data_IF_824165773830
#
_entry.id   IF_824165773830
#
_cell.length_a   1.000
_cell.length_b   1.000
_cell.length_c   1.000
_cell.angle_alpha   90.00
_cell.angle_beta   90.00
_cell.angle_gamma   90.00
#
_symmetry.space_group_name_H-M   'P 1'
#
loop_
_entity.id
_entity.type
_entity.pdbx_description
1 polymer ?
#
# COMPACT_ATOMS: atom_id res chain seq x y z
N UNK A 1 47.94 29.51 13.85
CA UNK A 1 48.27 28.31 12.94
C UNK A 1 47.15 28.24 11.77
N UNK A 2 48.21 28.30 10.27
CA UNK A 2 47.10 28.39 9.30
C UNK A 2 47.43 27.31 8.58
N UNK A 3 46.37 27.00 8.07
CA UNK A 3 46.55 25.79 6.93
C UNK A 3 46.07 26.14 5.66
N UNK A 4 47.44 26.45 4.99
CA UNK A 4 47.01 26.48 3.21
C UNK A 4 47.47 25.30 2.94
N UNK A 5 46.16 24.62 2.36
CA UNK A 5 45.46 23.59 1.69
C UNK A 5 46.19 23.12 -0.32
N UNK A 6 46.84 23.04 -0.87
CA UNK A 6 47.55 23.09 -1.76
C UNK A 6 46.64 22.37 -2.70
N UNK A 7 46.37 23.00 -4.09
CA UNK A 7 45.40 22.43 -5.03
C UNK A 7 46.11 22.03 -6.19
N UNK A 8 45.88 20.79 -5.86
CA UNK A 8 46.89 19.47 -6.89
C UNK A 8 45.71 19.35 -8.45
N UNK A 9 46.27 19.83 -9.37
CA UNK A 9 45.74 19.99 -11.08
C UNK A 9 46.12 18.03 -11.30
N UNK A 10 44.62 17.46 -11.40
CA UNK A 10 44.69 16.18 -12.14
C UNK A 10 44.52 16.54 -13.55
N UNK A 11 46.01 15.68 -14.10
CA UNK A 11 46.20 15.38 -15.89
C UNK A 11 45.16 14.92 -16.40
N UNK A 12 44.46 14.97 -17.54
CA UNK A 12 43.86 13.65 -18.16
C UNK A 12 44.93 12.39 -18.71
N UNK A 13 45.19 11.66 -18.79
CA UNK A 13 45.41 10.82 -19.20
C UNK A 13 43.99 10.18 -20.44
N UNK A 14 44.69 10.20 -21.31
CA UNK A 14 43.71 10.07 -23.09
C UNK A 14 44.02 8.73 -22.97
N UNK A 15 43.18 7.62 -23.16
CA UNK A 15 43.32 6.42 -23.67
C UNK A 15 42.81 6.05 -25.38
N UNK A 16 43.87 6.23 -26.17
CA UNK A 16 43.33 5.81 -27.42
C UNK A 16 43.62 4.45 -27.71
N UNK A 17 42.18 3.75 -27.62
CA UNK A 17 41.77 2.59 -28.33
C UNK A 17 40.81 2.57 -29.20
N UNK A 18 41.43 2.26 -30.35
CA UNK A 18 40.92 2.01 -31.68
C UNK A 18 40.13 0.91 -31.72
N UNK A 19 38.83 0.73 -31.56
CA UNK A 19 37.62 -0.38 -31.45
C UNK A 19 36.82 -0.21 -32.63
N UNK A 20 37.43 -0.62 -34.09
CA UNK A 20 36.31 -1.15 -35.30
C UNK A 20 35.33 -2.07 -34.52
N UNK A 21 34.17 -1.89 -34.75
CA UNK A 21 33.23 -1.74 -36.15
C UNK A 21 31.52 -1.56 -35.87
N UNK A 22 30.72 -1.14 -36.57
CA UNK A 22 29.74 -0.65 -35.82
C UNK A 22 28.44 -1.15 -36.75
N UNK A 23 28.89 -2.10 -37.78
CA UNK A 23 27.83 -2.01 -39.09
C UNK A 23 27.00 -3.28 -39.07
N UNK A 24 27.66 -4.15 -38.46
CA UNK A 24 26.43 -5.87 -38.50
C UNK A 24 25.61 -6.25 -37.06
N UNK A 25 25.35 -5.58 -36.57
CA UNK A 25 24.53 -5.66 -35.69
C UNK A 25 22.67 -5.12 -35.79
N UNK A 26 22.54 -4.29 -36.42
CA UNK A 26 21.52 -3.97 -36.78
C UNK A 26 20.30 -5.09 -37.26
N UNK A 27 20.65 -5.64 -38.65
CA UNK A 27 20.01 -6.22 -39.41
C UNK A 27 19.64 -7.65 -38.75
N UNK A 28 20.25 -7.87 -37.29
CA UNK A 28 19.84 -9.37 -36.93
C UNK A 28 18.84 -8.64 -35.59
N UNK A 29 18.95 -7.71 -34.92
CA UNK A 29 18.08 -7.11 -34.27
C UNK A 29 16.73 -6.49 -34.77
N UNK A 30 16.94 -6.66 -35.98
CA UNK A 30 15.73 -6.03 -36.87
C UNK A 30 14.90 -7.38 -36.87
N UNK A 31 15.95 -8.67 -37.53
CA UNK A 31 14.77 -9.86 -37.77
C UNK A 31 14.73 -10.29 -36.21
N UNK A 32 15.21 -10.46 -34.88
CA UNK A 32 14.64 -11.20 -34.21
C UNK A 32 13.69 -10.43 -33.55
N UNK A 33 13.46 -8.67 -33.90
CA UNK A 33 11.83 -7.94 -33.45
C UNK A 33 10.71 -8.60 -34.22
N UNK A 34 10.95 -8.60 -35.65
CA UNK A 34 10.38 -9.32 -36.38
C UNK A 34 9.19 -10.49 -36.04
N UNK A 35 10.65 -11.49 -35.66
CA UNK A 35 10.16 -13.12 -35.60
C UNK A 35 9.46 -13.09 -33.99
N UNK A 36 9.45 -11.91 -33.09
CA UNK A 36 9.10 -11.55 -31.90
C UNK A 36 7.47 -10.89 -32.31
N UNK A 37 7.03 -10.30 -33.07
CA UNK A 37 5.90 -9.71 -33.20
C UNK A 37 5.07 -10.54 -33.82
N UNK A 38 5.37 -11.76 -34.74
CA UNK A 38 4.46 -12.80 -35.65
C UNK A 38 4.07 -13.85 -34.02
N UNK A 39 4.82 -14.15 -33.20
CA UNK A 39 4.77 -15.03 -31.89
C UNK A 39 3.46 -13.99 -31.16
N UNK A 40 3.41 -13.08 -31.12
CA UNK A 40 2.69 -12.43 -30.36
C UNK A 40 1.40 -12.27 -30.65
N UNK A 41 0.79 -12.02 -32.49
CA UNK A 41 -0.34 -12.07 -33.55
C UNK A 41 -1.16 -13.57 -33.19
N UNK A 42 -0.21 -14.56 -33.59
CA UNK A 42 -0.44 -15.94 -32.71
C UNK A 42 -1.42 -16.21 -32.02
N UNK A 43 -0.74 -15.82 -30.91
CA UNK A 43 -1.51 -16.12 -29.43
C UNK A 43 -2.60 -15.07 -29.59
N UNK A 44 -2.42 -14.18 -29.64
CA UNK A 44 -4.19 -13.33 -29.64
C UNK A 44 -4.93 -13.09 -30.25
N UNK A 45 -4.56 -14.32 -31.32
CA UNK A 45 -5.74 -15.03 -32.30
C UNK A 45 -6.42 -16.07 -31.98
N UNK A 46 -6.41 -16.77 -30.94
CA UNK A 46 -6.09 -18.13 -30.42
C UNK A 46 -7.00 -18.35 -29.14
N UNK A 47 -6.42 -16.90 -28.23
CA UNK A 47 -7.85 -16.16 -27.30
C UNK A 47 -9.30 -16.01 -27.70
N UNK A 48 -9.15 -15.55 -28.55
CA UNK A 48 -10.30 -14.62 -29.37
C UNK A 48 -11.13 -15.82 -30.41
N UNK A 49 -10.74 -17.26 -30.40
CA UNK A 49 -11.60 -18.18 -30.51
C UNK A 49 -12.33 -19.24 -29.41
N UNK A 50 -11.78 -19.11 -28.49
CA UNK A 50 -12.37 -19.83 -27.00
C UNK A 50 -13.20 -18.99 -26.66
N UNK A 51 -13.67 -17.90 -26.58
CA UNK A 51 -14.73 -16.84 -26.06
C UNK A 51 -16.12 -17.48 -26.50
N UNK A 52 -16.35 -17.70 -27.23
CA UNK A 52 -17.83 -17.96 -28.00
C UNK A 52 -18.29 -18.96 -28.15
N UNK A 53 -17.70 -20.05 -27.42
CA UNK A 53 -18.84 -21.18 -27.03
C UNK A 53 -19.44 -21.83 -25.51
N UNK A 54 -19.39 -20.69 -24.64
CA UNK A 54 -19.93 -20.54 -23.04
C UNK A 54 -21.07 -20.25 -22.89
N UNK A 55 -21.54 -19.75 -24.27
CA UNK A 55 -23.26 -18.93 -23.38
C UNK A 55 -24.47 -19.28 -23.50
N UNK A 56 -24.20 -21.17 -23.72
CA UNK A 56 -25.74 -21.53 -23.49
C UNK A 56 -26.06 -22.79 -22.71
N UNK A 57 -25.62 -22.71 -21.33
CA UNK A 57 -26.52 -23.34 -20.16
C UNK A 57 -26.64 -22.11 -18.95
N UNK A 58 -28.00 -21.64 -19.33
CA UNK A 58 -28.07 -21.05 -18.11
C UNK A 58 -29.37 -22.05 -17.35
N UNK A 59 -29.03 -22.39 -16.27
CA UNK A 59 -29.64 -23.02 -15.28
C UNK A 59 -30.87 -21.95 -14.30
N UNK A 60 -32.25 -22.51 -14.70
CA UNK A 60 -33.21 -21.79 -14.04
C UNK A 60 -33.30 -21.52 -12.50
N UNK A 61 -33.32 -20.35 -11.40
CA UNK A 61 -34.04 -20.35 -10.12
C UNK A 61 -33.38 -21.17 -9.03
N UNK A 62 -32.09 -20.83 -8.07
CA UNK A 62 -31.91 -20.96 -6.83
C UNK A 62 -32.54 -19.45 -6.72
N UNK A 63 -33.45 -19.49 -6.15
CA UNK A 63 -33.84 -17.97 -4.77
C UNK A 63 -32.77 -18.10 -3.72
N UNK A 64 -32.14 -17.20 -4.14
CA UNK A 64 -31.63 -16.79 -2.88
C UNK A 64 -32.25 -16.05 -1.42
N UNK A 65 -31.55 -16.72 -0.38
CA UNK A 65 -32.65 -16.64 0.72
C UNK A 65 -32.34 -15.25 1.09
N UNK A 66 -33.30 -14.06 1.28
CA UNK A 66 -33.46 -12.73 1.63
C UNK A 66 -32.12 -12.08 2.44
N UNK A 67 -31.67 -11.15 1.86
CA UNK A 67 -30.18 -10.31 2.69
C UNK A 67 -31.01 -9.86 3.85
N UNK A 68 -30.18 -10.03 4.69
CA UNK A 68 -30.56 -9.15 6.23
C UNK A 68 -29.76 -7.99 6.18
N UNK A 69 -30.95 -7.17 6.13
CA UNK A 69 -30.47 -5.65 6.00
C UNK A 69 -29.68 -4.96 7.15
N UNK A 70 -29.61 -5.90 8.01
CA UNK A 70 -28.03 -4.92 9.23
C UNK A 70 -26.96 -5.52 8.60
N UNK A 71 -26.62 -4.36 7.99
CA UNK A 71 -24.87 -4.48 7.74
C UNK A 71 -24.31 -4.84 8.99
N UNK A 72 -23.46 -5.88 8.18
CA UNK A 72 -22.50 -6.58 9.71
C UNK A 72 -21.94 -5.38 10.59
N UNK A 73 -22.07 -5.35 11.59
CA UNK A 73 -21.33 -4.20 12.43
C UNK A 73 -20.19 -5.53 12.72
N UNK A 74 -18.71 -5.20 12.52
CA UNK A 74 -17.76 -6.12 12.58
C UNK A 74 -17.28 -5.65 13.76
N UNK A 75 -17.55 -6.79 14.98
CA UNK A 75 -16.60 -6.21 15.99
C UNK A 75 -15.20 -6.02 16.33
N UNK A 76 -14.72 -4.74 16.55
CA UNK A 76 -13.65 -4.65 16.76
C UNK A 76 -12.58 -5.95 17.70
N UNK A 77 -11.71 -6.05 17.05
CA UNK A 77 -11.05 -7.24 17.78
C UNK A 77 -10.56 -6.72 19.73
N UNK A 78 -10.21 -7.74 19.80
CA UNK A 78 -10.17 -7.59 21.23
C UNK A 78 -8.54 -7.04 21.52
N UNK A 79 -8.71 -5.51 21.92
CA UNK A 79 -8.07 -4.85 21.95
C UNK A 79 -6.95 -4.85 22.01
N UNK A 80 -6.56 -6.13 22.78
CA UNK A 80 -5.21 -6.67 23.81
C UNK A 80 -4.31 -7.60 22.99
N UNK A 81 -4.32 -8.35 22.09
CA UNK A 81 -3.18 -8.90 21.36
C UNK A 81 -3.32 -8.22 19.86
N UNK A 82 -1.78 -8.15 19.52
CA UNK A 82 -1.82 -8.05 18.28
C UNK A 82 -2.42 -9.21 17.13
N UNK A 83 -2.68 -9.00 16.29
CA UNK A 83 -3.24 -10.09 15.56
C UNK A 83 -2.44 -10.82 14.96
N UNK A 84 -2.12 -12.04 14.60
CA UNK A 84 -1.06 -13.02 13.79
C UNK A 84 -1.18 -12.81 12.25
N UNK A 85 -0.26 -12.17 11.36
CA UNK A 85 0.03 -12.14 10.12
C UNK A 85 0.12 -13.90 9.72
N UNK A 86 -1.07 -14.15 8.56
CA UNK A 86 -0.69 -15.57 8.22
C UNK A 86 0.30 -15.50 6.63
N UNK A 87 -0.07 -14.87 5.83
CA UNK A 87 0.39 -14.57 4.33
C UNK A 87 0.29 -13.09 4.42
N UNK A 88 1.18 -12.63 3.37
CA UNK A 88 1.50 -11.40 2.83
C UNK A 88 1.69 -11.16 1.10
N UNK A 89 1.38 -10.25 0.75
CA UNK A 89 1.73 -10.50 -0.29
C UNK A 89 1.69 -8.32 -0.90
N UNK A 90 3.02 -7.93 -1.71
CA UNK A 90 2.89 -6.37 -1.89
C UNK A 90 3.63 -6.77 -3.74
N UNK A 91 3.02 -5.58 -4.58
CA UNK A 91 3.26 -5.12 -6.01
C UNK A 91 3.59 -4.02 -6.14
N UNK A 92 4.90 -3.29 -6.45
CA UNK A 92 4.96 -2.06 -6.56
C UNK A 92 4.40 -1.33 -8.00
N UNK A 93 3.53 -0.43 -7.17
CA UNK A 93 2.78 0.39 -7.82
C UNK A 93 1.51 -0.25 -8.35
N UNK A 94 1.36 -1.58 -7.57
CA UNK A 94 -0.18 -2.22 -7.93
C UNK A 94 -0.96 -1.70 -6.10
N UNK A 95 -0.33 -2.53 -5.51
CA UNK A 95 -1.09 -2.55 -4.28
C UNK A 95 -0.46 -3.70 -3.40
N UNK A 96 -1.33 -3.82 -1.97
CA UNK A 96 -0.83 -5.44 -1.12
C UNK A 96 -1.72 -5.54 -0.30
N UNK A 97 -1.47 -6.83 0.01
CA UNK A 97 -2.52 -7.42 0.71
C UNK A 97 -2.23 -8.24 1.79
N UNK A 98 -2.56 -7.87 3.14
CA UNK A 98 -2.68 -9.29 4.18
C UNK A 98 -3.61 -9.56 4.89
N UNK A 99 -3.25 -11.40 4.83
CA UNK A 99 -4.25 -12.20 5.71
C UNK A 99 -3.94 -12.25 6.85
N UNK A 100 -4.69 -12.27 7.50
CA UNK A 100 -4.61 -12.22 9.04
C UNK A 100 -4.94 -13.84 9.57
N UNK A 101 -4.86 -14.49 10.81
CA UNK A 101 -5.11 -15.91 11.39
C UNK A 101 -6.36 -15.97 11.70
N UNK A 102 -7.11 -14.48 12.19
CA UNK A 102 -8.56 -14.78 11.77
C UNK A 102 -9.35 -14.96 10.94
N UNK A 103 -8.99 -14.74 9.43
CA UNK A 103 -9.23 -14.82 8.10
C UNK A 103 -9.59 -13.32 7.86
N UNK A 104 -9.50 -12.05 8.58
CA UNK A 104 -9.29 -10.81 7.98
C UNK A 104 -8.40 -10.68 7.12
N UNK A 105 -8.56 -9.89 5.71
CA UNK A 105 -8.21 -9.95 4.86
C UNK A 105 -7.97 -8.02 4.09
N UNK A 106 -6.61 -7.48 4.49
CA UNK A 106 -6.36 -6.12 5.13
C UNK A 106 -5.87 -6.28 3.44
N UNK A 107 -6.59 -5.55 2.34
CA UNK A 107 -5.58 -4.69 1.21
C UNK A 107 -5.56 -3.48 0.71
N UNK A 108 -5.09 -3.10 -0.22
CA UNK A 108 -5.03 -1.75 -0.84
C UNK A 108 -4.59 -1.94 -2.52
N UNK A 109 -5.58 -1.77 -3.03
CA UNK A 109 -5.60 -1.53 -4.47
C UNK A 109 -4.77 0.20 -4.83
N UNK A 110 -3.82 0.55 -5.30
CA UNK A 110 -2.83 1.71 -5.89
C UNK A 110 -3.52 1.98 -6.94
N UNK A 111 -4.01 1.76 -8.17
CA UNK A 111 -4.47 1.67 -9.26
C UNK A 111 -6.40 1.42 -9.06
N UNK A 112 -6.80 2.69 -8.59
CA UNK A 112 -8.06 2.80 -7.79
C UNK A 112 -8.57 3.71 -6.73
N UNK A 113 -9.01 3.98 -5.92
CA UNK A 113 -9.25 4.96 -4.79
C UNK A 113 -8.45 5.41 -3.82
N UNK A 114 -6.82 4.24 -3.90
CA UNK A 114 -5.83 3.65 -2.59
C UNK A 114 -7.01 3.69 -1.36
N UNK A 115 -7.92 3.60 -1.48
CA UNK A 115 -8.65 2.85 -0.23
C UNK A 115 -8.17 1.53 0.25
N UNK A 116 -7.59 1.58 1.67
CA UNK A 116 -7.60 0.17 2.46
C UNK A 116 -9.14 -0.14 2.69
N UNK A 117 -9.31 -1.59 2.84
CA UNK A 117 -10.59 -2.43 2.42
C UNK A 117 -10.33 -3.47 3.01
N UNK A 118 -11.04 -3.81 3.90
CA UNK A 118 -11.27 -5.38 4.87
C UNK A 118 -11.98 -6.14 4.10
N UNK A 119 -12.10 -7.31 4.36
CA UNK A 119 -13.17 -8.10 3.43
C UNK A 119 -12.97 -9.56 4.83
N UNK A 120 -13.63 -10.79 4.81
CA UNK A 120 -13.34 -11.93 5.61
C UNK A 120 -12.96 -13.10 4.66
N UNK A 121 -12.17 -13.99 5.09
CA UNK A 121 -12.18 -15.48 4.89
C UNK A 121 -13.17 -16.74 5.44
N UNK A 122 -13.70 -17.36 4.76
CA UNK A 122 -14.29 -18.85 5.46
C UNK A 122 -13.08 -19.39 5.97
N UNK A 123 -13.11 -20.11 6.86
CA UNK A 123 -12.19 -20.55 7.31
C UNK A 123 -11.47 -22.10 6.55
N UNK A 124 -12.41 -22.26 4.94
CA UNK A 124 -11.82 -23.19 3.95
C UNK A 124 -10.87 -21.66 3.40
N UNK A 125 -11.16 -20.88 3.00
CA UNK A 125 -10.37 -19.75 2.47
C UNK A 125 -9.00 -19.89 3.30
N UNK A 126 -9.02 -20.12 4.46
CA UNK A 126 -7.58 -19.67 5.40
C UNK A 126 -6.86 -20.50 5.16
N UNK A 127 -7.69 -22.03 5.66
CA UNK A 127 -6.61 -23.58 5.27
C UNK A 127 -6.23 -23.32 3.51
N UNK A 128 -6.98 -22.75 2.83
CA UNK A 128 -6.17 -22.31 1.27
C UNK A 128 -4.88 -21.67 1.54
N UNK A 129 -4.88 -20.55 1.61
CA UNK A 129 -4.51 -19.60 2.18
C UNK A 129 -2.55 -20.03 2.69
N UNK A 130 -3.34 -20.75 3.98
CA UNK A 130 -2.03 -21.57 4.45
C UNK A 130 -1.36 -22.74 3.70
N UNK A 131 -2.14 -23.57 2.92
CA UNK A 131 -1.52 -24.79 2.55
C UNK A 131 -0.96 -24.31 0.97
N UNK A 132 -0.93 -23.02 0.47
CA UNK A 132 -0.51 -22.42 -0.74
C UNK A 132 -1.46 -22.22 -1.98
N UNK A 133 -2.62 -23.24 -1.61
CA UNK A 133 -3.73 -23.39 -2.64
C UNK A 133 -4.13 -22.46 -3.32
N UNK A 134 -4.20 -21.05 -2.55
CA UNK A 134 -4.55 -19.72 -2.92
C UNK A 134 -3.37 -18.64 -2.35
N UNK A 135 -2.61 -18.05 -3.38
CA UNK A 135 -1.84 -17.37 -3.57
C UNK A 135 -1.97 -16.09 -2.78
N UNK A 136 -1.38 -15.29 -1.81
CA UNK A 136 -1.80 -14.33 -0.86
C UNK A 136 -2.38 -13.17 -2.38
N UNK A 137 -1.25 -13.13 -3.55
CA UNK A 137 -1.60 -12.12 -4.30
C UNK A 137 -2.68 -12.39 -5.39
N UNK A 138 -3.12 -13.59 -5.42
CA UNK A 138 -4.29 -13.86 -6.19
C UNK A 138 -5.45 -13.28 -5.71
N UNK A 139 -5.92 -12.92 -4.36
CA UNK A 139 -6.80 -11.79 -3.31
C UNK A 139 -6.93 -10.54 -4.09
N UNK A 140 -5.81 -9.78 -4.34
CA UNK A 140 -5.95 -8.74 -4.84
C UNK A 140 -6.03 -8.66 -6.26
N UNK A 141 -5.49 -9.66 -6.91
CA UNK A 141 -5.70 -9.52 -8.67
C UNK A 141 -6.09 -10.18 -9.65
N UNK A 142 -6.86 -11.28 -8.64
CA UNK A 142 -7.67 -12.16 -9.76
C UNK A 142 -9.39 -12.27 -9.49
N UNK A 143 -10.44 -11.76 -10.29
CA UNK A 143 -11.78 -11.50 -9.93
C UNK A 143 -12.24 -12.80 -9.17
N UNK A 144 -13.28 -12.62 -8.19
CA UNK A 144 -13.77 -13.53 -6.89
C UNK A 144 -14.19 -14.68 -7.97
N UNK A 145 -15.01 -14.74 -9.05
CA UNK A 145 -14.92 -15.90 -9.67
C UNK A 145 -14.13 -16.80 -10.17
N UNK A 146 -12.41 -16.44 -10.39
CA UNK A 146 -11.17 -17.37 -10.25
C UNK A 146 -10.98 -18.09 -8.64
N UNK A 147 -11.69 -17.77 -7.67
CA UNK A 147 -11.11 -17.80 -6.69
C UNK A 147 -12.07 -19.17 -6.64
N UNK A 148 -12.08 -20.08 -5.33
CA UNK A 148 -13.25 -21.33 -5.20
C UNK A 148 -14.06 -20.39 -4.25
N UNK A 149 -15.52 -21.34 -4.44
CA UNK A 149 -16.35 -20.35 -4.10
C UNK A 149 -16.81 -19.95 -2.78
N UNK A 150 -16.19 -20.80 -1.94
CA UNK A 150 -16.28 -20.67 -0.27
C UNK A 150 -15.07 -19.95 0.15
N UNK A 151 -14.29 -19.16 -0.61
CA UNK A 151 -12.85 -18.52 -0.16
C UNK A 151 -13.14 -17.23 0.72
N UNK A 152 -14.48 -16.27 0.83
CA UNK A 152 -14.54 -15.35 0.86
C UNK A 152 -15.96 -15.45 1.99
N UNK A 153 -15.94 -15.32 3.02
CA UNK A 153 -16.97 -15.10 4.33
C UNK A 153 -18.02 -14.03 4.08
N UNK A 154 -17.26 -12.82 3.62
CA UNK A 154 -18.56 -11.75 3.23
C UNK A 154 -18.35 -11.64 1.62
N UNK A 155 -19.75 -11.35 1.21
CA UNK A 155 -19.86 -10.86 -0.41
C UNK A 155 -19.23 -9.91 -0.84
N UNK A 156 -19.18 -8.96 0.03
CA UNK A 156 -17.81 -7.47 -0.80
C UNK A 156 -16.91 -6.56 0.04
N UNK A 157 -15.76 -6.58 -0.18
CA UNK A 157 -14.84 -6.00 0.83
C UNK A 157 -15.92 -4.37 1.09
N UNK A 158 -15.52 -4.30 2.66
CA UNK A 158 -15.83 -2.56 3.24
C UNK A 158 -14.62 -1.82 2.91
N UNK A 159 -14.39 -0.36 3.34
CA UNK A 159 -13.67 0.34 3.99
C UNK A 159 -13.07 0.10 5.24
N UNK A 160 -11.94 -0.22 5.63
CA UNK A 160 -11.11 -0.78 7.00
C UNK A 160 -11.38 0.68 7.40
N UNK A 161 -12.07 0.24 8.86
CA UNK A 161 -11.99 1.24 9.97
C UNK A 161 -10.46 0.88 10.76
N UNK A 162 -9.25 1.52 11.33
CA UNK A 162 -8.43 1.52 12.02
C UNK A 162 -9.05 1.93 12.96
N UNK A 163 -8.81 0.95 14.10
CA UNK A 163 -8.68 1.31 15.68
C UNK A 163 -7.89 2.58 16.56
N UNK A 164 -6.57 2.41 15.74
CA UNK A 164 -5.69 3.85 15.53
C UNK A 164 -4.86 4.24 14.69
N UNK A 165 -4.17 5.67 14.78
CA UNK A 165 -3.40 6.04 13.94
C UNK A 165 -2.27 6.36 13.93
N UNK A 166 -1.67 6.64 13.70
CA UNK A 166 -0.02 6.88 13.50
C UNK A 166 0.39 8.17 12.93
N UNK A 167 0.19 9.28 13.54
CA UNK A 167 0.47 11.01 12.99
C UNK A 167 1.91 11.02 13.17
N UNK A 168 2.37 10.85 11.81
CA UNK A 168 3.93 11.02 11.51
C UNK A 168 4.40 11.83 10.33
N UNK A 169 5.45 12.65 10.32
CA UNK A 169 6.15 13.50 9.48
C UNK A 169 6.62 12.84 8.30
N UNK A 170 6.04 13.18 7.07
CA UNK A 170 7.11 12.80 5.69
C UNK A 170 7.71 14.57 4.98
N UNK A 171 9.50 14.44 4.87
CA UNK A 171 9.99 12.85 5.34
C UNK A 171 9.68 13.00 6.71
N UNK A 172 10.54 11.48 6.90
CA UNK A 172 10.72 10.85 8.47
C UNK A 172 11.75 12.79 8.73
N UNK A 173 11.14 12.87 10.30
CA UNK A 173 11.70 13.95 11.53
C UNK A 173 11.74 13.85 12.58
N UNK A 174 12.82 13.96 13.54
CA UNK A 174 11.74 14.73 14.81
C UNK A 174 10.87 15.14 15.16
N UNK A 175 9.86 14.23 15.21
CA UNK A 175 8.71 15.29 15.74
C UNK A 175 8.35 16.51 16.97
N UNK A 176 9.19 16.30 17.71
CA UNK A 176 9.44 17.64 18.81
C UNK A 176 10.01 18.94 17.73
N UNK A 177 11.00 18.79 16.90
CA UNK A 177 11.73 19.74 16.34
C UNK A 177 10.90 20.74 15.74
N UNK A 178 9.26 19.97 14.39
CA UNK A 178 8.33 19.94 13.93
C UNK A 178 7.44 20.27 14.48
N UNK A 179 7.10 20.09 16.27
CA UNK A 179 5.94 20.34 16.20
C UNK A 179 5.51 22.15 16.38
N UNK A 180 6.12 22.78 16.72
CA UNK A 180 6.01 24.47 16.20
C UNK A 180 5.06 24.45 15.02
N UNK A 181 5.06 23.96 13.96
CA UNK A 181 4.16 24.28 13.30
C UNK A 181 3.27 24.24 13.03
N UNK A 182 2.45 23.36 14.31
CA UNK A 182 1.28 23.16 14.70
C UNK A 182 0.07 23.86 15.46
N UNK A 183 -0.76 23.96 15.85
CA UNK A 183 -1.83 25.04 16.06
C UNK A 183 -1.58 24.12 18.40
N UNK A 184 -1.29 24.80 19.30
CA UNK A 184 -1.17 24.44 20.30
C UNK A 184 -2.09 23.84 20.55
N UNK A 185 -2.88 23.12 20.82
CA UNK A 185 -3.87 22.07 20.62
C UNK A 185 -3.67 20.97 20.09
N UNK A 186 -3.12 20.92 18.47
CA UNK A 186 -2.97 19.96 18.05
C UNK A 186 -1.57 19.17 19.09
N UNK A 187 -0.46 19.99 19.10
CA UNK A 187 0.59 20.10 19.62
C UNK A 187 0.44 19.12 20.85
N UNK A 188 -0.48 19.88 21.79
CA UNK A 188 -1.09 19.00 23.14
C UNK A 188 -1.85 17.48 22.93
N UNK A 189 -2.22 17.09 21.68
CA UNK A 189 -3.05 15.91 20.98
C UNK A 189 -1.76 14.75 20.93
N UNK A 190 -0.40 15.83 20.13
CA UNK A 190 0.70 14.64 19.34
C UNK A 190 0.95 14.29 20.85
N UNK A 191 1.52 14.86 21.69
CA UNK A 191 2.30 15.00 23.19
C UNK A 191 2.06 13.33 23.78
N UNK A 192 0.88 13.23 23.84
CA UNK A 192 0.20 12.50 24.55
C UNK A 192 0.83 10.71 24.42
N UNK A 193 0.95 10.67 23.39
CA UNK A 193 0.93 9.37 22.86
C UNK A 193 2.35 9.28 21.89
N UNK A 194 3.26 9.68 22.26
CA UNK A 194 4.66 9.43 21.53
C UNK A 194 5.07 7.67 21.14
N UNK A 195 5.01 7.42 20.15
CA UNK A 195 5.34 6.15 19.98
C UNK A 195 6.94 6.39 18.77
N UNK A 196 7.52 5.30 18.79
CA UNK A 196 8.37 5.50 18.16
C UNK A 196 8.49 3.72 17.15
N UNK A 197 8.02 4.07 16.00
CA UNK A 197 8.24 2.98 15.40
C UNK A 197 9.21 2.66 14.76
N UNK A 198 9.55 1.24 14.66
CA UNK A 198 10.59 0.54 14.05
C UNK A 198 10.77 -0.38 12.49
N UNK A 199 11.88 0.11 11.87
CA UNK A 199 11.72 -0.51 10.55
C UNK A 199 10.81 -1.94 10.64
N UNK A 200 10.96 -2.93 11.55
CA UNK A 200 10.40 -4.29 11.21
C UNK A 200 8.81 -3.60 11.65
N UNK A 201 8.16 -2.57 11.93
CA UNK A 201 7.00 -1.97 12.13
C UNK A 201 6.60 -0.97 10.67
N UNK A 202 7.63 -1.14 10.24
CA UNK A 202 6.63 -0.46 8.58
C UNK A 202 6.91 -1.57 7.58
N UNK A 203 5.83 -1.81 6.92
CA UNK A 203 5.67 -2.43 6.18
C UNK A 203 6.40 -1.79 4.38
N UNK A 204 7.70 -1.71 4.14
CA UNK A 204 8.31 -1.39 2.80
C UNK A 204 8.94 -2.45 2.17
N UNK A 205 8.54 -3.39 1.53
CA UNK A 205 9.34 -4.19 0.39
C UNK A 205 10.34 -3.73 -0.10
N UNK A 206 10.28 -2.39 -0.61
CA UNK A 206 11.03 -1.92 -1.70
C UNK A 206 12.45 -0.51 -1.25
N UNK A 207 12.74 -0.78 -0.57
CA UNK A 207 13.89 -0.15 -0.08
C UNK A 207 15.14 -0.68 0.34
N UNK A 208 16.51 -0.81 -0.55
CA UNK A 208 17.08 -1.55 0.15
C UNK A 208 18.14 -0.43 0.85
N UNK A 209 17.67 0.66 1.81
CA UNK A 209 17.87 1.26 2.60
C UNK A 209 17.26 1.16 4.09
N UNK A 210 18.04 0.75 4.83
CA UNK A 210 17.70 0.97 6.36
C UNK A 210 16.70 2.16 6.96
N UNK A 211 15.26 2.36 6.69
CA UNK A 211 14.66 3.46 7.37
C UNK A 211 15.22 4.13 8.72
N UNK A 212 15.20 4.81 9.01
CA UNK A 212 15.55 5.41 10.40
C UNK A 212 14.23 5.22 11.35
N UNK A 213 14.21 4.92 12.56
CA UNK A 213 13.04 5.16 13.27
C UNK A 213 12.13 6.21 12.75
N UNK A 214 10.81 6.23 12.78
CA UNK A 214 10.03 6.73 12.75
C UNK A 214 9.31 7.39 14.44
N UNK A 215 9.80 8.45 14.39
CA UNK A 215 9.17 9.07 15.52
C UNK A 215 7.58 9.65 15.78
N UNK A 216 6.59 9.31 16.11
CA UNK A 216 5.16 9.53 15.69
C UNK A 216 4.39 9.35 17.24
N UNK A 217 3.24 10.19 16.47
CA UNK A 217 2.32 9.99 17.82
C UNK A 217 0.70 9.02 17.42
N UNK A 218 0.59 7.96 18.88
CA UNK A 218 -0.40 6.92 18.11
C UNK A 218 -1.93 7.67 18.87
N UNK A 219 -2.85 7.98 17.16
CA UNK A 219 -3.69 8.72 17.97
C UNK A 219 -5.40 7.05 18.10
N UNK A 220 -6.17 7.88 18.94
CA UNK A 220 -7.60 7.39 18.85
C UNK A 220 -8.19 7.79 17.54
N UNK A 221 -9.33 7.39 16.96
CA UNK A 221 -10.06 7.71 15.57
C UNK A 221 -10.58 8.91 15.73
N UNK A 222 -10.84 9.27 17.18
CA UNK A 222 -11.51 11.04 17.34
C UNK A 222 -10.12 11.73 17.14
N UNK A 223 -8.83 10.95 17.91
CA UNK A 223 -8.01 12.66 17.79
C UNK A 223 -7.62 12.55 16.52
N UNK A 224 -7.24 11.41 15.94
CA UNK A 224 -6.91 11.30 14.22
C UNK A 224 -7.73 12.72 13.49
N UNK A 225 -9.18 12.62 13.51
CA UNK A 225 -9.86 13.15 12.93
C UNK A 225 -9.94 14.51 13.44
N UNK A 226 -9.77 14.90 14.81
CA UNK A 226 -9.76 16.29 15.46
C UNK A 226 -8.07 17.04 14.71
N UNK A 227 -7.14 16.29 14.81
CA UNK A 227 -5.92 16.54 14.46
C UNK A 227 -6.22 16.83 12.57
N UNK A 228 -6.43 16.25 12.29
CA UNK A 228 -6.82 15.85 10.50
C UNK A 228 -7.32 17.82 10.23
N UNK A 229 -8.44 17.97 11.05
CA UNK A 229 -9.53 19.16 11.12
C UNK A 229 -9.04 20.55 11.84
N UNK A 230 -8.28 20.15 12.35
CA UNK A 230 -7.92 21.63 12.85
C UNK A 230 -6.19 21.52 12.13
N UNK A 231 -5.62 21.16 11.84
CA UNK A 231 -4.78 21.72 10.40
C UNK A 231 -5.42 21.81 9.06
N UNK A 232 -6.41 21.70 8.85
CA UNK A 232 -7.07 21.86 7.45
C UNK A 232 -7.48 23.20 7.55
N UNK A 233 -8.23 23.81 8.87
CA UNK A 233 -8.77 24.66 8.86
C UNK A 233 -8.73 25.85 8.78
N UNK A 234 -7.70 26.28 8.10
CA UNK A 234 -7.48 27.59 7.48
C UNK A 234 -7.16 27.50 5.52
N UNK A 235 -7.07 26.59 4.56
CA UNK A 235 -6.74 26.99 3.63
C UNK A 235 -6.91 25.97 2.32
N UNK A 236 -7.30 24.61 2.55
CA UNK A 236 -7.67 23.73 1.52
C UNK A 236 -9.13 23.28 1.78
N UNK A 237 -9.83 23.31 0.57
CA UNK A 237 -11.37 23.09 0.44
C UNK A 237 -11.04 21.46 0.12
N UNK A 238 -12.15 21.18 0.74
CA UNK A 238 -12.33 19.43 0.93
C UNK A 238 -12.01 17.92 1.85
N UNK A 239 -11.79 18.43 3.15
CA UNK A 239 -11.73 17.92 4.15
C UNK A 239 -13.15 17.96 5.19
N UNK A 240 -13.69 16.83 4.84
CA UNK A 240 -15.02 16.15 5.63
C UNK A 240 -14.35 15.09 6.53
N UNK A 241 -13.48 15.29 6.90
CA UNK A 241 -12.77 14.04 8.08
C UNK A 241 -11.97 13.43 7.35
N UNK A 242 -11.47 12.19 8.36
CA UNK A 242 -10.78 11.27 8.37
C UNK A 242 -11.83 10.05 7.28
N UNK A 243 -11.75 9.45 6.20
CA UNK A 243 -12.67 8.86 5.67
C UNK A 243 -11.95 7.63 5.90
N UNK A 244 -12.72 6.67 6.10
CA UNK A 244 -12.43 5.26 6.50
C UNK A 244 -11.49 4.35 5.44
N UNK A 245 -10.68 4.03 5.40
CA UNK A 245 -9.40 2.89 4.79
C UNK A 245 -9.01 4.31 4.01
N UNK A 246 -8.42 5.42 4.22
CA UNK A 246 -7.79 6.63 3.21
C UNK A 246 -6.74 7.13 4.26
N UNK A 247 -5.49 7.09 4.00
CA UNK A 247 -3.99 7.88 4.72
C UNK A 247 -4.86 9.05 4.25
N UNK A 248 -4.08 9.84 5.31
CA UNK A 248 -4.61 11.34 5.12
C UNK A 248 -2.81 12.01 5.59
N UNK A 249 -2.49 13.37 4.89
CA UNK A 249 -1.52 14.00 4.70
C UNK A 249 -1.82 15.65 4.60
N UNK A 250 -1.40 16.42 5.21
CA UNK A 250 -1.24 17.86 4.97
C UNK A 250 0.13 18.31 5.13
N UNK A 251 0.57 19.42 4.02
CA UNK A 251 1.80 20.33 4.35
C UNK A 251 1.17 21.52 5.45
N UNK A 252 2.31 20.85 6.36
CA UNK A 252 2.68 22.33 7.81
C UNK A 252 3.83 22.75 7.81
N UNK A 253 4.36 24.14 8.38
CA UNK A 253 5.30 24.88 8.09
C UNK A 253 5.16 25.70 7.14
N UNK A 254 6.39 26.87 7.20
CA UNK A 254 6.58 28.02 5.80
C UNK A 254 7.02 27.31 4.57
N UNK A 255 6.99 27.87 3.71
CA UNK A 255 7.21 27.37 2.04
C UNK A 255 8.81 26.92 1.82
N UNK A 256 9.40 27.41 2.81
CA UNK A 256 10.62 27.09 2.72
C UNK A 256 11.57 26.05 3.61
N UNK A 257 10.60 25.91 4.79
CA UNK A 257 10.64 24.77 5.58
C UNK A 257 9.53 23.65 5.66
N UNK A 258 8.47 23.76 5.10
CA UNK A 258 7.49 22.83 4.89
C UNK A 258 7.62 21.51 5.22
N UNK A 259 6.90 20.39 5.86
CA UNK A 259 6.52 19.39 6.18
C UNK A 259 5.59 18.50 5.78
N UNK A 260 5.23 17.53 5.51
CA UNK A 260 4.13 16.43 5.84
C UNK A 260 3.56 16.28 6.80
N UNK A 261 2.38 16.30 7.73
CA UNK A 261 2.24 15.74 8.59
C UNK A 261 0.95 14.56 8.09
N UNK A 262 1.89 13.30 8.23
CA UNK A 262 0.59 12.23 7.50
C UNK A 262 0.15 11.65 8.81
N UNK A 263 -1.36 11.24 8.76
CA UNK A 263 -2.18 10.03 9.28
C UNK A 263 -2.09 8.96 8.71
N UNK A 264 -1.61 7.85 9.37
CA UNK A 264 -1.86 6.27 8.66
C UNK A 264 -2.23 5.62 9.67
N UNK A 265 -2.78 4.50 8.65
CA UNK A 265 -4.09 4.17 9.73
C UNK A 265 -3.27 2.69 10.23
N UNK A 266 -3.05 2.53 11.20
CA UNK A 266 -2.59 1.28 12.10
C UNK A 266 -3.66 0.00 12.08
N UNK A 267 -2.71 -0.98 11.08
CA UNK A 267 -2.99 -2.23 11.53
C UNK A 267 -3.37 -3.27 12.27
N UNK A 268 -3.87 -4.58 12.43
CA UNK A 268 -3.96 -4.91 13.79
C UNK A 268 -3.20 -5.81 14.24
N UNK A 269 -2.11 -5.76 13.75
CA UNK A 269 -0.49 -6.13 14.07
C UNK A 269 0.43 -5.39 14.56
N UNK A 270 -0.33 -4.14 14.84
CA UNK A 270 0.65 -2.66 15.12
C UNK A 270 1.79 -1.89 14.35
N UNK A 271 1.44 -2.67 13.45
CA UNK A 271 2.37 -2.02 12.05
C UNK A 271 1.67 -1.28 11.03
N UNK A 272 1.60 -0.27 10.07
CA UNK A 272 1.21 -0.33 8.90
C UNK A 272 1.98 0.42 7.80
N UNK A 273 1.10 -0.11 6.50
CA UNK A 273 1.61 0.23 5.16
C UNK A 273 2.61 1.89 4.63
N UNK A 274 3.59 1.85 4.98
CA UNK A 274 4.34 2.71 3.78
C UNK A 274 3.83 2.57 2.31
N UNK A 275 3.06 3.64 1.57
CA UNK A 275 2.94 4.08 0.41
C UNK A 275 4.09 2.94 -0.74
N UNK A 276 3.57 2.01 -1.23
CA UNK A 276 4.48 1.35 -2.62
C UNK A 276 5.57 0.47 -1.84
N UNK A 277 4.83 -1.18 -1.99
CA UNK A 277 5.83 -1.81 -1.59
C UNK A 277 6.74 -1.78 -3.84
#
# INVERSE_FOLDING_TARGET
MTVTGDSRTLRPEEPSGRATTPEVLIPEAKRRAKRRRRRYTAVLLLAVVGVATSMFLAQPGQQLPAASDEPPVFSAPDIGKPAGILAMHGIYHFGWVLVYEDGRVIQMVERGTGQVMERRLTPAGIERVRSGAVHPGALISQPESALPADTWADSAAVPYVAARYAACYEPPSNMEARMGYLPVTVQGVLRRSPHTYKETDLFTRSFDRPRPYLDCAELSPAEANYVGSAIVGGTLPGFDGIEPGRDWCATVGPPLDSTMLCLWQVLPHGSWVLWGG
#
